data_IF_331474205863
#
_entry.id   IF_331474205863
#
_cell.length_a   1.000
_cell.length_b   1.000
_cell.length_c   1.000
_cell.angle_alpha   90.00
_cell.angle_beta   90.00
_cell.angle_gamma   90.00
#
_symmetry.space_group_name_H-M   'P 1'
#
loop_
_entity.id
_entity.type
_entity.pdbx_description
1 polymer ?
#
# COMPACT_ATOMS: atom_id res chain seq x y z
N UNK A 1 3.40 -24.70 -28.29
CA UNK A 1 4.93 -24.54 -28.01
C UNK A 1 5.05 -22.78 -27.50
N UNK A 2 4.75 -22.38 -26.21
CA UNK A 2 4.53 -21.11 -26.33
C UNK A 2 6.04 -20.13 -26.18
N UNK A 3 5.61 -19.35 -27.73
CA UNK A 3 6.46 -18.86 -28.40
C UNK A 3 6.81 -17.62 -27.75
N UNK A 4 5.63 -17.07 -26.84
CA UNK A 4 6.16 -15.28 -26.18
C UNK A 4 6.92 -15.61 -25.14
N UNK A 5 7.54 -16.92 -24.65
CA UNK A 5 8.77 -16.88 -23.69
C UNK A 5 10.00 -17.84 -24.39
N UNK A 6 9.74 -17.69 -25.25
CA UNK A 6 11.46 -18.67 -25.76
C UNK A 6 12.40 -18.02 -26.27
N UNK A 7 12.20 -16.35 -26.38
CA UNK A 7 13.48 -15.70 -26.19
C UNK A 7 14.58 -15.89 -24.33
N UNK A 8 13.34 -16.51 -23.67
CA UNK A 8 13.74 -16.50 -22.06
C UNK A 8 14.75 -18.07 -22.15
N UNK A 9 13.91 -19.54 -22.35
CA UNK A 9 13.56 -20.55 -22.45
C UNK A 9 14.77 -20.71 -23.38
N UNK A 10 14.70 -20.83 -24.39
CA UNK A 10 15.52 -20.86 -25.82
C UNK A 10 17.40 -21.56 -25.70
N UNK A 11 17.74 -20.38 -24.74
CA UNK A 11 19.21 -19.95 -24.25
C UNK A 11 19.40 -21.25 -23.49
N UNK A 12 18.64 -21.62 -22.62
CA UNK A 12 18.62 -22.64 -21.45
C UNK A 12 18.59 -24.30 -22.34
N UNK A 13 17.84 -24.61 -23.35
CA UNK A 13 17.54 -25.39 -24.14
C UNK A 13 18.79 -25.87 -24.73
N UNK A 14 19.02 -24.74 -25.66
CA UNK A 14 20.59 -25.15 -26.32
C UNK A 14 21.91 -24.91 -25.40
N UNK A 15 21.92 -24.92 -24.60
CA UNK A 15 23.08 -25.04 -23.70
C UNK A 15 22.90 -26.28 -23.17
N UNK A 16 21.65 -27.18 -22.72
CA UNK A 16 21.74 -28.42 -22.14
C UNK A 16 22.30 -29.14 -23.45
N UNK A 17 21.49 -29.11 -24.71
CA UNK A 17 21.70 -30.11 -25.85
C UNK A 17 23.26 -29.48 -26.38
N UNK A 18 23.35 -28.59 -26.46
CA UNK A 18 25.11 -28.72 -26.86
C UNK A 18 26.26 -28.70 -26.06
N UNK A 19 26.11 -28.84 -24.70
CA UNK A 19 27.17 -29.30 -23.88
C UNK A 19 26.95 -30.35 -22.85
N UNK A 20 25.55 -30.76 -22.89
CA UNK A 20 25.32 -31.83 -21.73
C UNK A 20 25.34 -31.92 -20.24
N UNK A 21 25.16 -30.43 -20.03
CA UNK A 21 25.38 -29.59 -18.66
C UNK A 21 23.95 -29.41 -18.40
N UNK A 22 23.43 -29.97 -17.14
CA UNK A 22 22.21 -29.71 -16.40
C UNK A 22 22.05 -28.66 -16.43
N UNK A 23 20.59 -27.89 -16.13
CA UNK A 23 20.29 -26.34 -15.75
C UNK A 23 19.14 -26.41 -15.05
N UNK A 24 19.40 -25.20 -14.10
CA UNK A 24 17.70 -24.95 -13.10
C UNK A 24 18.29 -23.71 -12.93
N UNK A 25 16.64 -23.16 -12.86
CA UNK A 25 16.59 -21.95 -12.88
C UNK A 25 14.96 -22.07 -11.60
N UNK A 26 15.27 -20.81 -10.88
CA UNK A 26 14.20 -20.99 -9.51
C UNK A 26 13.23 -19.90 -9.97
N UNK A 27 12.06 -20.26 -9.31
CA UNK A 27 11.01 -19.13 -9.59
C UNK A 27 11.38 -17.97 -10.68
N UNK A 28 11.76 -18.40 -12.21
CA UNK A 28 11.67 -17.17 -13.49
C UNK A 28 10.63 -16.92 -13.36
N UNK A 29 10.51 -15.16 -13.92
CA UNK A 29 9.80 -14.45 -13.79
C UNK A 29 9.43 -14.79 -15.79
N UNK A 30 8.57 -15.38 -16.29
CA UNK A 30 7.86 -15.57 -17.29
C UNK A 30 6.25 -14.19 -17.43
N UNK A 31 6.22 -13.88 -18.30
CA UNK A 31 4.84 -13.26 -19.16
C UNK A 31 4.40 -14.08 -19.78
N UNK A 32 3.49 -14.84 -19.78
CA UNK A 32 2.34 -15.28 -20.23
C UNK A 32 1.30 -14.84 -20.33
N UNK A 33 0.61 -14.86 -22.32
CA UNK A 33 -0.40 -14.87 -22.82
C UNK A 33 -1.74 -15.88 -22.43
N UNK A 34 -1.98 -15.70 -21.07
CA UNK A 34 -3.29 -16.67 -20.63
C UNK A 34 -4.33 -15.56 -19.95
N UNK A 35 -5.51 -16.54 -20.23
CA UNK A 35 -6.60 -15.86 -19.54
C UNK A 35 -7.30 -14.66 -20.28
N UNK A 36 -6.94 -14.24 -21.74
CA UNK A 36 -7.00 -13.18 -22.54
C UNK A 36 -5.91 -11.69 -21.92
N UNK A 37 -5.01 -12.28 -21.09
CA UNK A 37 -4.26 -10.66 -21.23
C UNK A 37 -2.61 -11.54 -20.47
N UNK A 38 -1.82 -10.94 -20.73
CA UNK A 38 -0.58 -11.03 -20.07
C UNK A 38 -0.17 -11.05 -18.94
N UNK A 39 0.01 -11.93 -18.35
CA UNK A 39 0.45 -12.45 -16.58
C UNK A 39 1.74 -12.50 -16.43
N UNK A 40 1.84 -11.93 -15.29
CA UNK A 40 3.22 -12.37 -14.33
C UNK A 40 2.91 -13.56 -13.74
N UNK A 41 3.74 -15.27 -14.43
CA UNK A 41 4.28 -15.91 -14.11
C UNK A 41 5.33 -16.40 -13.94
N UNK A 42 5.42 -17.32 -12.63
CA UNK A 42 6.79 -17.87 -12.09
C UNK A 42 7.02 -19.22 -12.34
N UNK A 43 8.31 -19.65 -12.76
CA UNK A 43 8.39 -20.84 -13.18
C UNK A 43 9.81 -21.21 -12.58
N UNK A 44 9.70 -22.64 -12.25
CA UNK A 44 10.98 -23.59 -11.85
C UNK A 44 11.35 -24.38 -12.89
N UNK A 45 12.33 -24.35 -13.37
CA UNK A 45 12.81 -25.24 -14.81
C UNK A 45 13.98 -26.32 -14.01
N UNK A 46 13.77 -27.86 -14.55
CA UNK A 46 15.05 -28.34 -14.21
C UNK A 46 15.19 -28.96 -15.87
N UNK A 47 16.19 -28.46 -16.37
CA UNK A 47 16.39 -29.02 -17.91
C UNK A 47 17.90 -29.93 -17.77
N UNK A 48 17.43 -31.50 -17.75
CA UNK A 48 17.99 -32.75 -17.90
C UNK A 48 18.92 -33.03 -19.16
N UNK A 49 20.29 -33.52 -19.87
CA UNK A 49 20.29 -34.39 -20.87
C UNK A 49 20.37 -35.98 -20.87
N UNK A 50 19.05 -35.93 -22.12
CA UNK A 50 19.13 -37.79 -21.91
C UNK A 50 20.05 -38.42 -22.86
N UNK A 51 20.79 -39.41 -22.45
CA UNK A 51 22.04 -39.81 -23.00
C UNK A 51 21.82 -41.38 -23.47
N UNK A 52 22.35 -41.59 -24.73
CA UNK A 52 22.60 -43.07 -25.41
C UNK A 52 23.47 -43.74 -24.32
N UNK A 53 23.54 -45.23 -24.57
CA UNK A 53 24.56 -45.81 -24.29
C UNK A 53 26.27 -45.56 -24.85
N UNK A 54 26.19 -44.82 -25.89
CA UNK A 54 27.38 -44.18 -25.63
C UNK A 54 27.51 -42.70 -25.18
N UNK A 55 27.05 -42.04 -24.18
CA UNK A 55 27.40 -40.98 -23.60
C UNK A 55 26.87 -39.56 -24.64
N UNK A 56 26.40 -39.80 -25.93
CA UNK A 56 25.73 -38.65 -26.72
C UNK A 56 24.14 -38.36 -26.26
N UNK A 57 24.53 -36.88 -25.97
CA UNK A 57 22.96 -36.29 -25.62
C UNK A 57 22.25 -36.31 -26.92
N UNK A 58 21.20 -37.10 -27.03
CA UNK A 58 19.93 -37.79 -27.66
C UNK A 58 18.85 -36.71 -27.67
N UNK A 59 18.92 -35.80 -26.33
CA UNK A 59 17.45 -35.22 -26.23
C UNK A 59 17.56 -34.59 -24.77
N UNK A 60 16.67 -33.98 -24.34
CA UNK A 60 16.47 -33.35 -23.22
C UNK A 60 14.97 -33.42 -22.21
N UNK A 61 14.78 -33.64 -20.94
CA UNK A 61 13.97 -33.77 -20.20
C UNK A 61 13.98 -31.98 -19.46
N UNK A 62 12.84 -31.97 -19.79
CA UNK A 62 12.59 -30.66 -18.82
C UNK A 62 11.28 -31.04 -17.83
N UNK A 63 11.67 -30.74 -16.54
CA UNK A 63 10.49 -30.70 -15.61
C UNK A 63 10.46 -29.43 -15.47
N UNK A 64 8.90 -28.89 -15.14
CA UNK A 64 8.62 -27.49 -15.00
C UNK A 64 7.34 -27.59 -13.56
N UNK A 65 7.83 -26.64 -12.86
CA UNK A 65 6.71 -26.33 -11.92
C UNK A 65 6.31 -24.89 -12.04
N UNK A 66 4.93 -24.99 -11.60
CA UNK A 66 4.68 -23.18 -11.67
C UNK A 66 4.53 -22.92 -10.01
N UNK A 67 5.21 -21.62 -9.97
CA UNK A 67 5.61 -21.28 -8.80
C UNK A 67 4.84 -19.95 -7.97
N UNK A 68 4.32 -19.19 -8.72
CA UNK A 68 3.21 -18.16 -9.52
C UNK A 68 2.72 -17.66 -7.77
N UNK A 69 1.81 -18.81 -7.37
CA UNK A 69 0.86 -17.90 -6.37
C UNK A 69 1.73 -18.41 -4.77
N UNK A 70 3.19 -19.05 -4.95
CA UNK A 70 3.99 -19.17 -3.79
C UNK A 70 4.53 -17.58 -3.61
N UNK A 71 5.11 -17.64 -4.65
CA UNK A 71 5.92 -16.06 -4.58
C UNK A 71 5.10 -14.80 -4.17
N UNK A 72 3.68 -14.87 -5.25
CA UNK A 72 3.42 -13.49 -4.91
C UNK A 72 2.83 -13.58 -3.52
N UNK A 73 2.65 -14.83 -2.81
CA UNK A 73 1.63 -14.83 -1.53
C UNK A 73 3.11 -14.22 -0.79
N UNK A 74 4.25 -14.83 -0.95
CA UNK A 74 5.43 -14.59 -0.11
C UNK A 74 5.65 -13.37 -0.07
N UNK A 75 5.33 -12.51 -1.16
CA UNK A 75 5.84 -10.88 -1.58
C UNK A 75 4.80 -10.40 -0.50
N UNK A 76 3.57 -10.32 -1.03
CA UNK A 76 2.02 -9.57 0.00
C UNK A 76 2.30 -10.13 1.51
N UNK A 77 2.86 -11.23 1.97
CA UNK A 77 2.99 -11.35 3.63
C UNK A 77 4.74 -10.74 3.64
N UNK A 78 5.35 -10.52 2.89
CA UNK A 78 6.29 -9.72 3.42
C UNK A 78 6.09 -8.46 3.81
N UNK A 79 5.53 -7.71 3.08
CA UNK A 79 4.47 -6.69 2.92
C UNK A 79 3.89 -6.14 3.96
N UNK A 80 2.65 -6.95 4.58
CA UNK A 80 2.30 -6.70 5.85
C UNK A 80 2.56 -7.22 7.10
N UNK A 81 3.94 -7.96 6.98
CA UNK A 81 4.87 -8.55 7.84
C UNK A 81 5.35 -6.98 8.19
N UNK A 82 5.58 -6.01 7.71
CA UNK A 82 7.26 -5.28 7.57
C UNK A 82 6.57 -3.87 7.93
N UNK A 83 4.86 -4.04 7.21
CA UNK A 83 3.66 -2.80 8.06
C UNK A 83 3.38 -3.14 9.14
N UNK A 84 3.45 -4.31 9.57
CA UNK A 84 2.92 -4.72 10.70
C UNK A 84 4.00 -4.25 12.16
N UNK A 85 5.31 -4.39 11.33
CA UNK A 85 6.48 -4.59 12.42
C UNK A 85 6.42 -3.50 13.48
N UNK A 86 6.70 -3.26 14.66
CA UNK A 86 6.41 -2.32 15.59
C UNK A 86 7.67 -1.32 15.23
N UNK A 87 6.83 -0.09 14.74
CA UNK A 87 7.62 0.63 15.33
C UNK A 87 7.94 1.44 16.44
N UNK A 88 8.63 0.88 17.02
CA UNK A 88 8.98 1.82 18.07
C UNK A 88 9.28 3.35 18.38
N UNK A 89 9.45 3.99 17.15
CA UNK A 89 9.68 5.13 16.89
C UNK A 89 8.51 6.03 16.66
N UNK A 90 7.60 5.77 16.05
CA UNK A 90 6.30 6.44 15.67
C UNK A 90 4.99 6.47 17.25
N UNK A 91 5.45 8.29 17.17
CA UNK A 91 4.79 8.78 18.14
C UNK A 91 3.53 9.88 17.46
N UNK A 92 3.47 10.13 16.22
CA UNK A 92 2.42 10.55 15.69
C UNK A 92 1.93 10.47 14.05
N UNK A 93 0.93 10.73 14.10
CA UNK A 93 0.29 10.14 12.85
C UNK A 93 1.24 10.71 11.22
N UNK A 94 1.92 11.69 11.35
CA UNK A 94 2.75 11.65 10.38
C UNK A 94 3.89 10.83 10.34
N UNK A 95 4.61 10.37 11.25
CA UNK A 95 5.70 9.62 11.91
C UNK A 95 5.52 7.79 11.04
N UNK A 96 3.90 7.55 11.66
CA UNK A 96 3.22 6.39 10.97
C UNK A 96 3.37 6.51 9.46
N UNK A 97 2.72 7.38 9.04
CA UNK A 97 2.42 7.62 7.87
C UNK A 97 3.54 7.48 6.67
N UNK A 98 4.35 7.89 7.06
CA UNK A 98 6.01 8.04 6.49
C UNK A 98 6.28 6.71 7.13
N UNK A 99 6.61 6.14 7.93
CA UNK A 99 7.02 4.86 7.77
C UNK A 99 6.19 3.59 6.70
N UNK A 100 4.90 3.95 7.04
CA UNK A 100 3.74 3.16 6.17
C UNK A 100 4.65 3.41 4.60
N UNK A 101 4.49 4.34 3.78
CA UNK A 101 4.93 4.48 2.55
C UNK A 101 5.98 3.97 2.35
N UNK A 102 7.12 4.63 3.13
CA UNK A 102 8.65 3.42 2.93
C UNK A 102 8.39 1.96 3.11
N UNK A 103 7.41 1.48 3.82
CA UNK A 103 7.01 0.14 3.56
C UNK A 103 6.48 -0.28 2.07
N UNK A 104 5.75 0.46 1.89
CA UNK A 104 4.73 0.23 0.54
C UNK A 104 5.74 0.35 -0.51
N UNK A 105 6.43 1.48 -0.10
CA UNK A 105 8.06 1.66 -1.36
C UNK A 105 8.57 0.58 -1.49
N UNK A 106 8.92 -0.51 -0.92
CA UNK A 106 9.54 -1.51 -1.16
C UNK A 106 8.88 -2.69 -2.25
N UNK A 107 7.09 -1.82 -2.03
CA UNK A 107 6.89 -3.71 -2.97
C UNK A 107 6.20 -3.54 -4.44
N UNK A 108 7.22 -2.65 -5.62
CA UNK A 108 6.28 -1.58 -6.25
C UNK A 108 6.05 -2.38 -7.68
N UNK A 109 5.62 -4.26 -7.14
CA UNK A 109 5.18 -5.50 -7.75
C UNK A 109 3.85 -5.15 -7.69
N UNK A 110 3.54 -5.69 -6.26
CA UNK A 110 1.84 -6.06 -6.15
C UNK A 110 1.21 -4.11 -6.19
N UNK A 111 2.21 -2.91 -5.34
CA UNK A 111 1.51 -2.04 -5.48
C UNK A 111 2.91 -0.81 -6.20
N UNK A 112 2.74 -0.44 -7.45
CA UNK A 112 3.41 0.07 -8.10
C UNK A 112 3.26 1.92 -7.66
N UNK A 113 2.46 2.16 -6.94
CA UNK A 113 2.03 3.48 -6.40
C UNK A 113 1.14 3.40 -5.25
N UNK A 114 0.91 3.87 -4.68
CA UNK A 114 0.04 4.31 -3.06
C UNK A 114 -0.32 5.92 -2.84
N UNK A 115 -1.18 5.87 -2.84
CA UNK A 115 -1.73 7.17 -2.17
C UNK A 115 -2.44 7.02 -0.94
N UNK A 116 -2.46 7.67 0.20
CA UNK A 116 -2.82 7.74 1.27
C UNK A 116 -3.59 9.27 1.60
N UNK A 117 -4.64 8.89 1.39
CA UNK A 117 -5.70 10.65 1.88
C UNK A 117 -6.18 10.47 3.23
N UNK A 118 -6.28 11.49 4.13
CA UNK A 118 -6.89 11.49 5.08
C UNK A 118 -7.91 12.89 5.06
N UNK A 119 -9.26 12.53 5.86
CA UNK A 119 -10.45 13.69 5.58
C UNK A 119 -9.88 14.24 6.38
N UNK A 120 -10.97 16.02 6.01
CA UNK A 120 -10.50 16.73 6.82
C UNK A 120 -11.50 16.45 8.73
N UNK A 121 -11.24 17.30 9.45
CA UNK A 121 -12.37 17.13 10.61
C UNK A 121 -13.49 17.71 10.47
N UNK A 122 -14.38 17.51 10.79
CA UNK A 122 -16.17 18.00 10.11
C UNK A 122 -16.07 17.38 8.75
N UNK A 123 -15.44 17.06 8.23
CA UNK A 123 -15.73 16.57 6.41
C UNK A 123 -16.64 14.80 6.54
N UNK A 124 -17.95 15.04 6.36
CA UNK A 124 -18.90 13.98 5.93
C UNK A 124 -19.21 13.33 7.19
N UNK A 125 -19.35 14.45 8.68
CA UNK A 125 -19.90 14.21 9.84
C UNK A 125 -21.52 13.61 9.72
N UNK A 126 -22.11 12.37 10.10
CA UNK A 126 -23.61 12.33 9.99
C UNK A 126 -24.57 13.05 10.72
N UNK A 127 -24.84 14.28 9.93
CA UNK A 127 -25.69 15.38 10.26
C UNK A 127 -25.45 16.48 9.24
N UNK A 128 -24.86 16.58 8.33
CA UNK A 128 -24.30 17.31 7.57
C UNK A 128 -25.17 17.99 6.25
N UNK A 129 -25.81 16.27 5.59
CA UNK A 129 -26.72 16.55 4.85
C UNK A 129 -28.11 17.65 5.09
N UNK A 130 -27.43 18.72 5.11
CA UNK A 130 -28.94 20.06 4.99
C UNK A 130 -29.04 19.75 3.02
N UNK A 131 -30.27 19.04 2.99
CA UNK A 131 -30.98 19.35 2.10
C UNK A 131 -30.99 20.70 1.31
N UNK A 132 -30.33 21.17 0.41
CA UNK A 132 -30.16 22.42 -0.15
C UNK A 132 -28.95 23.24 0.02
N UNK A 133 -28.13 22.87 0.57
CA UNK A 133 -26.21 23.32 0.24
C UNK A 133 -25.86 22.31 -0.69
N UNK A 134 -25.45 23.38 -1.84
CA UNK A 134 -24.45 22.25 -3.01
C UNK A 134 -23.13 23.16 -2.80
N UNK A 135 -22.36 22.83 -1.23
CA UNK A 135 -20.90 23.46 -0.95
C UNK A 135 -20.55 22.88 -0.12
N UNK A 136 -21.24 21.82 0.25
CA UNK A 136 -21.04 20.84 1.85
C UNK A 136 -20.14 19.50 0.99
N UNK A 137 -19.38 19.68 -0.13
CA UNK A 137 -18.65 18.74 -0.61
C UNK A 137 -17.09 18.28 0.43
N UNK A 138 -17.47 17.33 1.07
CA UNK A 138 -16.20 16.84 2.09
C UNK A 138 -15.10 17.12 1.58
N UNK A 139 -13.54 16.85 1.90
CA UNK A 139 -12.34 17.40 1.29
C UNK A 139 -11.38 16.21 2.49
N UNK A 140 -10.63 16.05 1.61
CA UNK A 140 -9.34 14.97 1.48
C UNK A 140 -8.04 15.76 1.37
N UNK A 141 -7.02 15.61 2.48
CA UNK A 141 -5.89 15.94 2.19
C UNK A 141 -4.53 14.58 2.28
N UNK A 142 -3.90 14.96 1.17
CA UNK A 142 -2.65 13.77 0.77
C UNK A 142 -1.70 14.20 1.72
N UNK A 143 -1.96 12.60 2.62
CA UNK A 143 -1.17 12.58 3.90
C UNK A 143 0.30 11.56 3.89
N UNK A 144 0.11 10.81 2.78
CA UNK A 144 1.46 9.75 2.49
C UNK A 144 0.91 9.29 0.87
N UNK A 145 2.31 8.79 0.40
CA UNK A 145 2.22 8.40 -0.95
C UNK A 145 3.57 7.44 -1.16
N UNK A 146 3.75 6.74 -1.73
CA UNK A 146 4.87 5.41 -2.39
C UNK A 146 4.99 5.36 -4.10
N UNK A 147 5.68 5.23 -4.42
CA UNK A 147 6.03 4.79 -5.41
C UNK A 147 6.03 6.11 -7.11
N UNK A 148 5.65 7.06 -6.49
CA UNK A 148 4.54 8.43 -7.49
C UNK A 148 5.61 9.60 -6.76
N UNK A 149 5.78 10.24 -8.19
CA UNK A 149 6.50 11.48 -7.48
C UNK A 149 5.04 12.95 -7.13
N UNK A 150 5.77 13.45 -5.97
CA UNK A 150 5.12 14.88 -5.54
C UNK A 150 4.78 15.37 -6.66
N UNK A 151 3.61 16.17 -6.28
CA UNK A 151 2.93 16.74 -7.60
C UNK A 151 2.04 16.51 -8.48
N UNK A 152 2.22 14.71 -8.81
CA UNK A 152 2.02 14.40 -10.14
C UNK A 152 0.02 14.42 -10.03
N UNK A 153 -0.40 14.41 -11.52
CA UNK A 153 -1.76 15.25 -11.55
C UNK A 153 -2.69 13.37 -10.78
N UNK A 154 -2.10 12.53 -10.62
CA UNK A 154 -2.95 11.01 -10.07
C UNK A 154 -2.85 11.51 -8.44
N UNK A 155 -1.71 11.98 -7.85
CA UNK A 155 -2.08 12.67 -6.14
C UNK A 155 -1.93 14.01 -5.92
N UNK A 156 -3.05 14.47 -6.54
CA UNK A 156 -3.17 16.07 -6.06
C UNK A 156 -3.38 15.89 -4.75
N UNK A 157 -2.80 17.09 -3.74
CA UNK A 157 -2.58 17.70 -2.16
C UNK A 157 -3.86 17.45 -1.46
N UNK A 158 -4.64 18.02 -2.58
CA UNK A 158 -6.42 17.96 -1.98
C UNK A 158 -7.04 17.64 -2.44
N UNK A 159 -8.00 17.22 -2.42
CA UNK A 159 -9.46 16.92 -2.73
C UNK A 159 -10.50 17.31 -2.33
N UNK A 160 -11.52 17.63 -3.74
CA UNK A 160 -12.83 18.36 -2.91
C UNK A 160 -14.02 17.50 -3.40
N UNK A 161 -14.87 17.36 -3.04
CA UNK A 161 -16.02 16.42 -4.04
C UNK A 161 -16.39 16.57 -5.24
N UNK A 162 -17.08 17.39 -5.74
CA UNK A 162 -17.16 18.07 -6.72
C UNK A 162 -16.43 17.89 -8.09
N UNK A 163 -15.12 18.06 -7.61
CA UNK A 163 -13.16 17.76 -8.60
C UNK A 163 -12.68 16.43 -8.50
N UNK A 164 -13.14 15.79 -7.73
CA UNK A 164 -12.06 14.38 -7.03
C UNK A 164 -11.77 13.66 -7.98
N UNK A 165 -10.75 13.49 -8.86
CA UNK A 165 -10.13 12.74 -9.22
C UNK A 165 -10.13 10.80 -8.88
N UNK A 166 -10.76 10.64 -7.67
CA UNK A 166 -10.43 9.90 -6.74
C UNK A 166 -12.24 9.74 -6.72
N UNK A 167 -12.81 8.41 -5.89
CA UNK A 167 -14.38 8.49 -5.49
C UNK A 167 -14.33 8.27 -3.97
N UNK A 168 -14.13 9.83 -3.88
CA UNK A 168 -13.79 9.92 -2.61
C UNK A 168 -15.31 10.26 -1.25
N UNK A 169 -16.66 10.28 -1.94
CA UNK A 169 -17.55 10.16 -1.45
C UNK A 169 -18.46 8.62 -1.21
N UNK A 170 -17.79 8.00 -2.00
CA UNK A 170 -17.92 5.91 -1.65
C UNK A 170 -16.98 5.58 -0.81
N UNK A 171 -15.81 6.65 -0.57
CA UNK A 171 -14.62 6.37 0.48
C UNK A 171 -15.08 6.68 1.89
N UNK A 172 -15.88 8.23 1.92
CA UNK A 172 -16.21 8.42 2.89
C UNK A 172 -17.71 7.35 3.93
N UNK A 173 -18.46 7.20 2.47
CA UNK A 173 -19.47 5.89 2.70
C UNK A 173 -18.76 4.47 3.60
N UNK A 174 -17.81 4.29 3.40
CA UNK A 174 -16.63 2.96 3.94
C UNK A 174 -17.12 2.21 2.78
N UNK A 175 -16.95 2.25 1.52
CA UNK A 175 -16.86 1.73 0.42
C UNK A 175 -15.66 1.58 -0.40
N UNK A 176 -15.86 0.52 -0.49
CA UNK A 176 -13.87 -0.12 -1.54
C UNK A 176 -14.44 0.27 -3.17
N UNK A 177 -13.86 0.92 -3.91
CA UNK A 177 -14.28 0.98 -5.58
C UNK A 177 -12.96 1.06 -5.98
N UNK A 178 -13.31 0.20 -7.57
CA UNK A 178 -11.89 -0.46 -8.44
C UNK A 178 -12.36 1.19 -9.70
N UNK A 179 -11.25 1.69 -9.54
CA UNK A 179 -10.91 2.71 -10.73
C UNK A 179 -10.19 2.60 -11.85
N UNK A 180 -10.96 2.57 -13.47
CA UNK A 180 -9.68 2.48 -14.22
C UNK A 180 -8.92 3.45 -14.26
N UNK A 181 -7.63 3.51 -14.36
CA UNK A 181 -6.72 4.55 -15.13
C UNK A 181 -6.30 4.32 -16.39
N UNK A 182 -6.77 3.51 -17.26
CA UNK A 182 -6.22 3.58 -18.64
C UNK A 182 -6.76 4.84 -19.15
N UNK A 183 -6.03 5.63 -19.64
CA UNK A 183 -6.66 7.17 -19.89
C UNK A 183 -6.49 8.34 -19.42
N UNK A 184 -6.82 8.07 -18.21
CA UNK A 184 -7.30 8.97 -16.94
C UNK A 184 -6.00 9.68 -16.43
N UNK A 185 -4.42 9.25 -16.51
CA UNK A 185 -3.59 10.16 -16.31
C UNK A 185 -2.38 9.86 -17.04
N UNK A 186 -1.69 10.70 -17.22
CA UNK A 186 -0.30 10.73 -18.09
C UNK A 186 0.91 9.99 -17.65
N UNK A 187 1.72 8.88 -17.56
CA UNK A 187 3.14 9.11 -16.98
C UNK A 187 2.89 8.41 -15.34
N UNK A 188 2.04 7.32 -15.60
CA UNK A 188 1.77 6.72 -14.24
C UNK A 188 3.50 6.21 -14.18
N UNK A 189 3.27 6.02 -12.99
CA UNK A 189 5.00 5.32 -12.09
C UNK A 189 4.37 3.90 -12.50
N UNK A 190 5.42 2.86 -13.81
CA UNK A 190 4.95 1.63 -13.53
C UNK A 190 5.26 0.27 -12.58
N UNK A 191 6.30 0.99 -11.82
CA UNK A 191 6.88 0.21 -10.59
C UNK A 191 7.91 -0.56 -11.20
N UNK A 192 7.96 -1.90 -11.07
CA UNK A 192 8.80 -2.83 -11.59
C UNK A 192 8.42 -3.46 -12.74
N UNK A 193 7.47 -2.44 -13.51
CA UNK A 193 6.82 -3.50 -14.69
C UNK A 193 7.33 -2.44 -15.80
N UNK A 194 6.60 -3.55 -16.76
CA UNK A 194 7.33 -2.51 -18.18
C UNK A 194 6.31 -1.92 -18.78
N UNK A 195 4.50 -1.75 -17.94
CA UNK A 195 3.73 -0.85 -18.33
C UNK A 195 2.98 -0.53 -17.12
N UNK A 196 2.76 0.77 -17.16
CA UNK A 196 1.82 1.36 -16.00
C UNK A 196 0.64 0.90 -15.81
N UNK A 197 -0.03 0.63 -14.03
CA UNK A 197 -1.35 0.10 -13.59
C UNK A 197 -2.28 0.82 -14.24
N UNK A 198 -2.88 -0.65 -15.45
CA UNK A 198 -4.46 -0.24 -15.47
C UNK A 198 -5.32 0.55 -14.60
N UNK A 199 -5.71 -0.07 -13.31
CA UNK A 199 -6.44 -0.02 -12.01
C UNK A 199 -5.75 0.38 -11.11
N UNK A 200 -6.61 1.21 -10.09
CA UNK A 200 -6.42 1.50 -8.88
C UNK A 200 -7.57 0.77 -7.77
N UNK A 201 -7.11 0.22 -6.61
CA UNK A 201 -8.14 -0.18 -5.83
C UNK A 201 -8.42 1.13 -4.61
N UNK A 202 -9.73 1.87 -4.41
CA UNK A 202 -9.85 2.92 -3.62
C UNK A 202 -10.65 1.69 -1.97
N UNK A 203 -9.83 2.05 -1.04
CA UNK A 203 -10.22 1.85 0.08
C UNK A 203 -10.33 2.25 1.44
N UNK A 204 -11.11 2.17 2.31
CA UNK A 204 -11.82 3.36 3.12
C UNK A 204 -10.51 2.41 4.46
N UNK A 205 -10.28 3.86 5.04
CA UNK A 205 -9.47 3.60 6.27
C UNK A 205 -10.33 3.41 7.51
N UNK A 206 -10.69 2.63 7.83
CA UNK A 206 -12.25 2.03 8.65
C UNK A 206 -11.76 2.41 10.49
N UNK A 207 -12.15 3.52 10.81
CA UNK A 207 -12.25 3.63 12.05
C UNK A 207 -13.71 2.92 13.03
N UNK A 208 -12.80 2.52 14.42
CA UNK A 208 -14.00 1.55 14.85
C UNK A 208 -15.01 2.20 15.73
N UNK A 209 -15.97 2.49 15.33
CA UNK A 209 -17.22 3.11 15.70
C UNK A 209 -17.54 4.60 15.31
N UNK A 210 -16.99 4.70 13.92
CA UNK A 210 -17.05 6.19 13.67
C UNK A 210 -17.05 6.10 11.75
N UNK A 211 -16.81 7.09 11.80
CA UNK A 211 -16.26 7.51 9.58
C UNK A 211 -15.02 7.11 9.51
N UNK A 212 -15.15 6.41 8.33
CA UNK A 212 -13.44 6.03 7.94
C UNK A 212 -12.44 7.49 8.01
N UNK A 213 -11.29 7.43 8.62
CA UNK A 213 -10.46 8.48 8.89
C UNK A 213 -9.95 8.89 7.05
N UNK A 214 -10.25 8.11 6.47
CA UNK A 214 -9.38 8.68 5.22
C UNK A 214 -9.60 7.32 4.26
N UNK A 215 -8.96 7.33 2.64
CA UNK A 215 -8.74 6.10 2.22
C UNK A 215 -7.31 6.12 1.25
N UNK A 216 -7.09 4.57 1.14
CA UNK A 216 -6.22 4.31 0.33
C UNK A 216 -6.65 3.95 -1.16
N UNK A 217 -5.46 5.02 -1.86
CA UNK A 217 -5.40 4.49 -3.01
C UNK A 217 -4.32 3.22 -3.83
N UNK A 218 -4.43 2.21 -4.17
CA UNK A 218 -3.27 1.38 -4.61
C UNK A 218 -3.86 1.00 -5.83
N UNK A 219 -2.57 1.24 -6.33
CA UNK A 219 -2.48 1.04 -7.95
C UNK A 219 -2.11 -0.66 -7.95
N UNK A 220 -2.37 -1.27 -8.89
CA UNK A 220 -2.37 -2.97 -9.18
C UNK A 220 -1.49 -2.81 -10.20
N UNK A 221 -1.17 -4.44 -9.81
CA UNK A 221 -0.41 -4.55 -11.01
C UNK A 221 -0.91 -5.44 -11.65
N UNK A 222 -0.64 -4.68 -13.47
CA UNK A 222 -1.21 -4.84 -14.80
C UNK A 222 -1.62 -5.99 -15.29
N UNK A 223 -0.38 -7.11 -14.38
CA UNK A 223 -0.28 -8.17 -15.32
C UNK A 223 -1.03 -9.47 -14.08
N UNK A 224 -1.88 -8.67 -13.35
CA UNK A 224 -2.24 -9.65 -12.16
C UNK A 224 -4.08 -9.14 -12.32
N UNK A 225 -4.50 -10.12 -12.28
CA UNK A 225 -6.08 -9.72 -12.22
C UNK A 225 -6.49 -9.46 -10.82
N UNK A 226 -7.73 -8.82 -10.13
CA UNK A 226 -8.07 -8.09 -9.06
C UNK A 226 -8.97 -9.45 -8.26
N UNK A 227 -8.36 -10.73 -7.74
CA UNK A 227 -9.46 -11.75 -6.96
C UNK A 227 -9.51 -11.21 -5.61
N UNK A 228 -10.20 -12.36 -5.23
CA UNK A 228 -10.42 -12.13 -3.74
C UNK A 228 -9.10 -11.91 -2.61
N UNK A 229 -7.88 -12.69 -3.22
CA UNK A 229 -7.07 -12.53 -2.40
C UNK A 229 -5.89 -11.22 -2.53
N UNK A 230 -5.91 -11.08 -3.80
CA UNK A 230 -5.68 -9.30 -4.36
C UNK A 230 -6.39 -8.40 -3.18
N UNK A 231 -7.17 -8.64 -3.19
CA UNK A 231 -8.50 -7.65 -2.89
C UNK A 231 -8.28 -7.61 -1.10
N UNK A 232 -8.91 -8.88 -0.78
CA UNK A 232 -8.09 -9.09 1.02
C UNK A 232 -6.73 -8.52 1.22
N UNK A 233 -5.79 -8.51 0.52
CA UNK A 233 -4.32 -8.20 0.63
C UNK A 233 -3.88 -6.35 0.52
N UNK A 234 -4.81 -5.91 -0.06
CA UNK A 234 -4.89 -4.34 -0.51
C UNK A 234 -5.97 -3.61 0.96
N UNK A 235 -6.91 -4.47 1.31
CA UNK A 235 -7.57 -4.27 2.33
C UNK A 235 -7.02 -4.70 3.60
N UNK A 236 -6.28 -5.49 4.14
CA UNK A 236 -5.51 -5.78 4.95
C UNK A 236 -4.65 -4.42 5.06
N UNK A 237 -3.33 -4.33 4.10
CA UNK A 237 -3.12 -3.47 4.05
C UNK A 237 -3.66 -1.77 4.48
N UNK A 238 -4.87 -1.68 3.90
CA UNK A 238 -5.76 -0.24 4.58
C UNK A 238 -5.78 -0.55 6.46
N UNK A 239 -6.03 -1.61 6.42
CA UNK A 239 -6.54 -1.97 8.04
C UNK A 239 -5.24 -1.77 8.90
N UNK A 240 -4.19 -2.12 8.20
CA UNK A 240 -3.10 -1.79 9.18
C UNK A 240 -2.67 -0.37 8.90
N UNK A 241 -2.82 0.55 8.10
CA UNK A 241 -2.85 1.63 8.10
C UNK A 241 -4.04 2.51 9.15
N UNK A 242 -4.74 2.21 8.71
CA UNK A 242 -6.46 2.56 9.76
C UNK A 242 -6.10 2.45 11.25
N UNK A 243 -5.64 0.82 11.96
CA UNK A 243 -4.45 0.82 13.11
C UNK A 243 -3.67 1.41 13.76
N UNK A 244 -2.70 2.02 12.90
CA UNK A 244 -1.23 2.77 13.02
C UNK A 244 -1.97 3.90 13.17
N UNK A 245 -2.81 4.73 12.55
CA UNK A 245 -3.45 5.76 12.59
C UNK A 245 -4.20 5.80 14.09
N UNK A 246 -5.56 5.23 14.42
CA UNK A 246 -5.61 5.26 15.82
C UNK A 246 -4.42 5.01 16.42
N UNK A 247 -3.53 4.22 16.92
CA UNK A 247 -2.71 3.85 17.79
C UNK A 247 -2.15 5.63 17.81
N UNK A 248 -1.62 5.84 16.90
CA UNK A 248 -0.90 7.11 16.81
C UNK A 248 -1.53 8.30 17.65
N UNK A 249 -3.02 8.31 16.97
CA UNK A 249 -3.64 9.61 17.53
C UNK A 249 -4.03 9.51 18.70
N UNK A 250 -4.46 8.39 19.34
CA UNK A 250 -4.49 7.28 21.14
C UNK A 250 -2.82 8.40 21.72
N UNK A 251 -2.04 7.97 21.37
CA UNK A 251 -0.80 8.25 22.34
C UNK A 251 -0.79 10.15 22.12
N UNK A 252 -1.07 10.65 21.11
CA UNK A 252 -0.82 11.88 20.76
C UNK A 252 -1.99 12.67 21.90
N UNK A 253 -3.36 11.86 22.23
CA UNK A 253 -4.01 12.95 22.90
C UNK A 253 -4.03 12.16 24.33
N UNK A 254 -3.78 11.07 24.86
CA UNK A 254 -2.99 10.74 26.20
C UNK A 254 -1.86 11.90 26.94
N UNK A 255 -0.91 11.87 25.34
CA UNK A 255 0.25 13.14 26.06
C UNK A 255 0.11 14.32 26.11
N UNK A 256 -0.96 14.93 25.59
CA UNK A 256 -1.53 16.12 25.03
C UNK A 256 -2.48 16.20 26.78
N UNK A 257 -3.59 15.74 27.14
CA UNK A 257 -4.07 15.28 28.63
C UNK A 257 -3.03 15.07 29.52
N UNK A 258 -1.89 14.72 30.02
CA UNK A 258 -0.91 14.63 30.90
C UNK A 258 -0.34 15.73 30.40
N UNK A 259 0.43 16.39 29.70
CA UNK A 259 0.31 17.76 29.85
C UNK A 259 -0.52 18.84 29.94
N UNK A 260 -1.14 18.67 29.96
CA UNK A 260 -2.57 19.96 30.40
C UNK A 260 -2.68 19.55 31.52
N UNK A 261 -2.62 18.46 32.50
CA UNK A 261 -2.90 18.22 33.86
C UNK A 261 -1.23 18.32 34.66
N UNK A 262 -0.61 18.45 34.00
CA UNK A 262 1.15 19.42 35.13
C UNK A 262 0.77 20.51 34.59
N UNK A 263 0.10 21.00 33.74
CA UNK A 263 0.35 22.86 33.58
C UNK A 263 -0.67 23.14 34.65
N UNK A 264 -2.15 22.75 34.88
CA UNK A 264 -2.69 22.93 35.80
C UNK A 264 -2.02 22.19 37.18
N UNK A 265 -1.46 21.63 37.58
CA UNK A 265 -0.55 21.48 38.75
C UNK A 265 0.35 22.50 39.42
N UNK A 266 1.29 22.87 38.23
CA UNK A 266 1.93 23.63 38.21
C UNK A 266 1.41 25.14 38.79
N UNK A 267 0.39 25.14 38.02
CA UNK A 267 -0.52 26.17 38.15
C UNK A 267 -0.54 26.88 39.58
N UNK A 268 -1.53 25.72 40.23
CA UNK A 268 -1.88 25.59 41.28
C UNK A 268 -1.28 25.60 42.50
N UNK A 269 0.12 24.99 42.53
CA UNK A 269 1.04 25.35 43.27
C UNK A 269 2.05 26.57 43.00
N UNK A 270 1.80 27.66 42.09
CA UNK A 270 2.19 28.79 42.17
C UNK A 270 1.50 29.35 43.03
N UNK A 271 0.02 29.19 42.72
CA UNK A 271 -1.04 30.24 43.27
C UNK A 271 -0.72 30.22 45.03
N UNK A 272 -0.99 29.00 45.72
CA UNK A 272 -0.88 28.40 46.73
C UNK A 272 0.68 29.00 47.42
N UNK A 273 1.73 29.39 46.65
CA UNK A 273 3.09 29.76 47.22
C UNK A 273 2.93 30.97 47.42
N UNK A 274 2.14 32.08 46.37
CA UNK A 274 1.84 32.91 46.21
C UNK A 274 1.18 33.85 47.29
N UNK A 275 -0.23 33.12 47.67
CA UNK A 275 -0.81 33.18 48.54
C UNK A 275 -0.25 33.57 49.96
N UNK A 276 0.38 32.43 49.88
CA UNK A 276 1.46 32.18 51.18
C UNK A 276 2.39 33.03 51.50
N UNK A 277 2.83 33.77 50.48
CA UNK A 277 3.56 34.93 51.12
C UNK A 277 2.96 35.86 51.02
N UNK A 278 1.33 36.36 50.69
CA UNK A 278 1.57 37.49 51.00
C UNK A 278 0.70 37.54 52.43
N UNK A 279 -0.05 36.55 52.99
CA UNK A 279 -0.41 36.50 53.95
C UNK A 279 0.74 36.39 54.86
N UNK A 280 1.87 36.60 54.79
CA UNK A 280 3.37 36.81 55.92
C UNK A 280 3.61 38.23 55.54
N UNK A 281 3.44 38.69 55.10
CA UNK A 281 3.80 40.40 55.59
C UNK A 281 2.11 40.84 55.65
N UNK A 282 2.34 41.53 56.55
CA UNK A 282 1.13 42.31 57.07
C UNK A 282 1.79 43.92 56.55
N UNK A 283 0.58 44.47 55.85
CA UNK A 283 0.73 45.68 55.18
C UNK A 283 1.10 46.67 56.65
N UNK A 284 2.09 47.17 56.77
CA UNK A 284 2.63 48.37 58.08
C UNK A 284 1.36 49.52 58.28
#
# INVERSE_FOLDING_TARGET
MWAEIWDDIGPRIQRVLSTGQATWDAALLLFLERSGYREETYHTFSYSPLRDDFGHVVGMLCVVSEDTDRVINERRMATLRDLGSDPSVVRTEQEMLTFAAAQLGHDPRDLPFTLTYLFDEGSFDEGSFDEGSFDGGGSARLAALSGIAVGHPAAPTMLAADRSVWPLEQAAHGQSVLVELDGLFRQLPTGDWPDPPAQALVVPLLQQGGPPYGFLVAALNRYRRLDEGYRGFVELVAGHLAAGIASARSYQAQQQRAEELAELDRAKTTFFSNISHEFRTPSR
#
